data_IF_635250786878
#
_entry.id   IF_635250786878
#
_cell.length_a   1.000
_cell.length_b   1.000
_cell.length_c   1.000
_cell.angle_alpha   90.00
_cell.angle_beta   90.00
_cell.angle_gamma   90.00
#
_symmetry.space_group_name_H-M   'P 1'
#
loop_
_entity.id
_entity.type
_entity.pdbx_description
1 polymer ?
#
# COMPACT_ATOMS: atom_id res chain seq x y z
N UNK A 1 -10.95 25.11 15.48
CA UNK A 1 -10.17 23.59 15.77
C UNK A 1 -9.37 23.09 14.44
N UNK A 2 -7.87 23.15 14.14
CA UNK A 2 -6.76 23.45 13.21
C UNK A 2 -6.96 22.02 12.67
N UNK A 3 -8.29 21.18 12.12
CA UNK A 3 -7.57 19.69 11.76
C UNK A 3 -6.86 19.56 10.65
N UNK A 4 -5.64 18.89 11.28
CA UNK A 4 -4.53 18.60 10.63
C UNK A 4 -4.62 17.04 10.44
N UNK A 5 -5.53 16.96 9.52
CA UNK A 5 -6.12 15.89 8.72
C UNK A 5 -3.96 15.80 7.67
N UNK A 6 -3.76 14.64 8.21
CA UNK A 6 -2.68 14.05 7.59
C UNK A 6 -3.10 14.03 6.18
N UNK A 7 -2.32 14.31 5.08
CA UNK A 7 -3.22 14.14 3.80
C UNK A 7 -2.61 12.80 3.32
N UNK A 8 -3.63 12.09 3.05
CA UNK A 8 -3.88 10.46 2.64
C UNK A 8 -3.80 10.40 0.96
N UNK A 9 -2.94 10.42 0.07
CA UNK A 9 -3.09 10.23 -1.25
C UNK A 9 -2.73 8.99 -1.79
N UNK A 10 -3.55 8.83 -2.93
CA UNK A 10 -3.88 7.35 -3.21
C UNK A 10 -2.67 7.48 -4.73
N UNK A 11 -1.54 6.21 -4.29
CA UNK A 11 -0.60 5.80 -5.11
C UNK A 11 -0.38 4.94 -6.25
N UNK A 12 -0.94 3.82 -5.91
CA UNK A 12 -1.66 3.03 -6.72
C UNK A 12 -3.17 2.10 -6.45
N UNK A 13 -3.33 1.61 -7.62
CA UNK A 13 -4.85 1.03 -7.76
C UNK A 13 -4.85 0.03 -9.04
N UNK A 14 -4.95 -1.09 -8.76
CA UNK A 14 -4.77 -2.40 -9.63
C UNK A 14 -6.19 -3.32 -9.37
N UNK A 15 -6.40 -3.67 -10.37
CA UNK A 15 -7.78 -4.50 -10.64
C UNK A 15 -7.47 -5.87 -10.40
N UNK A 16 -7.74 -7.07 -10.27
CA UNK A 16 -7.38 -8.36 -9.96
C UNK A 16 -7.62 -8.99 -11.36
N UNK A 17 -6.69 -9.93 -11.48
CA UNK A 17 -7.05 -10.45 -13.09
C UNK A 17 -7.97 -11.00 -13.30
N UNK A 18 -9.13 -11.80 -12.53
CA UNK A 18 -10.09 -12.22 -12.75
C UNK A 18 -11.01 -11.32 -12.65
N UNK A 19 -10.75 -9.70 -12.44
CA UNK A 19 -11.89 -8.38 -12.48
C UNK A 19 -12.88 -8.42 -10.89
N UNK A 20 -12.74 -9.01 -9.93
CA UNK A 20 -13.39 -9.07 -8.60
C UNK A 20 -13.09 -8.38 -7.46
N UNK A 21 -11.70 -7.82 -7.43
CA UNK A 21 -11.23 -7.45 -6.36
C UNK A 21 -10.25 -5.66 -7.06
N UNK A 22 -10.55 -4.77 -6.33
CA UNK A 22 -9.51 -3.84 -6.66
C UNK A 22 -8.42 -3.60 -5.21
N UNK A 23 -7.37 -3.51 -5.52
CA UNK A 23 -6.28 -3.11 -4.70
C UNK A 23 -5.77 -1.78 -4.84
N UNK A 24 -5.79 -0.94 -3.69
CA UNK A 24 -5.64 0.45 -3.57
C UNK A 24 -4.31 0.47 -2.49
N UNK A 25 -3.10 1.18 -3.11
CA UNK A 25 -2.08 1.77 -2.14
C UNK A 25 -2.06 3.17 -1.65
N UNK A 26 -2.00 3.13 -0.80
CA UNK A 26 -2.19 4.71 -0.28
C UNK A 26 -0.84 5.31 0.11
N UNK A 27 -0.33 6.13 0.48
CA UNK A 27 0.24 7.28 1.52
C UNK A 27 -0.10 8.52 2.00
N UNK A 28 0.81 8.32 3.24
CA UNK A 28 -0.47 9.27 4.14
C UNK A 28 1.52 9.95 5.06
N UNK A 29 1.56 11.38 4.22
CA UNK A 29 2.59 12.08 4.89
C UNK A 29 2.10 12.71 6.83
N UNK A 30 3.18 12.49 7.44
CA UNK A 30 3.37 12.93 8.21
C UNK A 30 3.19 14.18 8.88
N UNK A 31 2.40 14.45 9.65
CA UNK A 31 2.09 16.01 10.40
C UNK A 31 3.14 16.18 11.19
N UNK A 32 4.32 15.53 11.97
CA UNK A 32 5.11 16.38 12.57
C UNK A 32 6.76 15.92 11.73
N UNK A 33 7.74 16.69 11.54
CA UNK A 33 9.09 16.63 11.24
C UNK A 33 9.33 15.77 11.32
N UNK A 34 10.35 14.47 10.88
CA UNK A 34 10.84 13.51 11.60
C UNK A 34 9.92 12.13 11.86
N UNK A 35 8.37 12.24 11.65
CA UNK A 35 7.53 10.72 11.62
C UNK A 35 7.86 10.59 10.33
N UNK A 36 7.44 9.01 10.58
CA UNK A 36 7.51 8.23 9.03
C UNK A 36 6.31 8.50 8.40
N UNK A 37 6.22 8.27 7.57
CA UNK A 37 5.20 7.84 6.20
C UNK A 37 4.46 7.17 6.12
N UNK A 38 2.98 6.64 6.25
CA UNK A 38 2.26 5.40 6.79
C UNK A 38 1.46 4.50 5.26
N UNK A 39 2.21 3.55 4.71
CA UNK A 39 1.50 2.98 3.87
C UNK A 39 0.85 2.37 3.96
N UNK A 40 -0.67 2.61 3.25
CA UNK A 40 -1.93 1.33 3.84
C UNK A 40 -2.54 0.60 2.46
N UNK A 41 -2.28 -0.34 2.09
CA UNK A 41 -3.25 -1.19 1.57
C UNK A 41 -4.60 -1.50 1.43
N UNK A 42 -5.20 -1.20 0.98
CA UNK A 42 -6.83 -1.37 0.88
C UNK A 42 -7.21 -2.18 -0.35
N UNK A 43 -8.24 -2.80 0.28
CA UNK A 43 -9.17 -4.03 -0.69
C UNK A 43 -10.39 -3.76 -0.97
N UNK A 44 -11.34 -3.52 -2.23
CA UNK A 44 -12.73 -3.42 -2.20
C UNK A 44 -13.14 -4.18 -3.20
N UNK A 45 -14.21 -5.20 -3.23
CA UNK A 45 -14.73 -5.64 -4.74
C UNK A 45 -15.35 -4.91 -5.30
N UNK A 46 -15.24 -5.30 -6.95
CA UNK A 46 -15.26 -4.44 -8.06
C UNK A 46 -16.40 -4.01 -7.97
N UNK A 47 -16.24 -2.36 -7.96
CA UNK A 47 -17.45 -1.26 -7.91
C UNK A 47 -18.36 -1.39 -6.65
N UNK A 48 -17.62 -1.67 -5.49
CA UNK A 48 -18.50 -1.91 -4.15
C UNK A 48 -17.82 -0.51 -3.70
N UNK A 49 -18.60 0.43 -2.94
CA UNK A 49 -18.35 2.01 -2.31
C UNK A 49 -17.20 1.56 -0.74
N UNK A 50 -17.44 0.64 -0.52
CA UNK A 50 -16.57 0.77 0.66
C UNK A 50 -15.00 -0.41 0.23
N UNK A 51 -14.19 0.23 0.70
CA UNK A 51 -12.58 -0.35 1.12
C UNK A 51 -12.94 -0.58 2.26
N UNK A 52 -11.92 -1.82 2.55
CA UNK A 52 -11.58 -2.56 3.93
C UNK A 52 -9.69 -2.05 3.59
N UNK A 53 -9.45 -1.96 5.01
CA UNK A 53 -7.65 -2.06 5.25
C UNK A 53 -7.35 -3.39 5.42
N UNK A 54 -6.42 -3.53 4.61
CA UNK A 54 -5.40 -5.14 4.80
C UNK A 54 -4.39 -4.49 5.68
N UNK A 55 -3.63 -3.43 5.54
CA UNK A 55 -2.44 -3.14 6.80
C UNK A 55 -2.15 -1.90 6.19
N UNK A 56 -1.70 -1.23 7.61
CA UNK A 56 -1.30 -0.32 7.39
C UNK A 56 0.39 -0.10 8.33
N UNK A 57 1.35 0.66 7.72
CA UNK A 57 2.61 0.07 8.36
C UNK A 57 3.57 1.59 7.91
N UNK A 58 4.23 1.72 8.75
CA UNK A 58 5.68 2.95 8.78
C UNK A 58 6.40 2.67 7.96
N UNK A 59 6.64 3.55 6.82
CA UNK A 59 7.81 3.69 6.00
C UNK A 59 8.75 4.91 6.19
N UNK A 60 10.15 4.40 6.34
CA UNK A 60 10.94 6.04 6.58
C UNK A 60 11.02 6.49 5.20
N UNK A 61 11.00 7.92 4.94
CA UNK A 61 11.63 8.39 3.65
C UNK A 61 12.35 9.51 4.29
N UNK A 62 13.70 8.80 3.23
CA UNK A 62 15.12 9.26 3.17
C UNK A 62 15.28 11.02 2.50
N UNK A 63 14.26 11.44 2.12
CA UNK A 63 14.01 12.96 1.74
C UNK A 63 13.66 12.36 0.26
N UNK A 64 13.88 10.90 -0.54
CA UNK A 64 13.50 11.12 -2.22
C UNK A 64 12.00 11.13 -2.01
N UNK A 65 11.22 12.06 -3.03
CA UNK A 65 9.74 11.66 -3.32
C UNK A 65 9.14 10.18 -3.75
N UNK A 66 8.28 9.84 -2.61
CA UNK A 66 7.51 8.09 -3.55
C UNK A 66 7.29 9.05 -4.82
N UNK A 67 7.80 7.60 -5.73
CA UNK A 67 7.28 7.61 -6.95
C UNK A 67 6.97 6.19 -7.28
N UNK A 68 5.79 5.99 -8.33
CA UNK A 68 5.15 4.24 -8.85
C UNK A 68 6.60 3.55 -8.89
N UNK A 69 7.63 4.21 -9.33
CA UNK A 69 8.98 2.94 -9.24
C UNK A 69 9.55 2.66 -8.05
N UNK A 70 9.44 2.91 -7.24
CA UNK A 70 9.68 2.76 -5.63
C UNK A 70 8.26 2.04 -4.29
N UNK A 71 7.11 2.78 -4.94
CA UNK A 71 6.29 2.29 -4.26
C UNK A 71 5.40 1.75 -5.43
N UNK A 72 4.98 0.15 -6.14
CA UNK A 72 4.06 -0.26 -7.15
C UNK A 72 3.57 -1.29 -6.46
N UNK A 73 2.40 -1.49 -6.52
CA UNK A 73 1.41 -2.85 -6.66
C UNK A 73 1.24 -3.49 -8.32
N UNK A 74 1.37 -5.03 -7.95
CA UNK A 74 1.52 -5.85 -9.05
C UNK A 74 0.32 -7.21 -8.22
N UNK A 75 0.03 -7.59 -9.38
CA UNK A 75 -0.67 -9.22 -8.88
C UNK A 75 0.42 -9.81 -9.77
N UNK A 76 0.64 -11.06 -8.91
CA UNK A 76 1.34 -12.59 -9.82
C UNK A 76 0.62 -13.25 -9.45
N UNK A 77 -0.65 -13.60 -9.31
CA UNK A 77 -1.75 -14.66 -9.50
C UNK A 77 -2.92 -14.01 -9.72
N UNK A 78 -3.74 -14.82 -9.71
CA UNK A 78 -5.50 -14.19 -9.51
C UNK A 78 -5.95 -14.11 -8.43
N UNK A 79 -4.85 -14.87 -7.13
CA UNK A 79 -5.19 -14.20 -5.75
C UNK A 79 -4.13 -13.91 -5.26
N UNK A 80 -3.28 -13.38 -5.39
CA UNK A 80 -1.57 -12.87 -5.28
C UNK A 80 -1.34 -11.44 -5.51
N UNK A 81 -1.44 -10.46 -4.89
CA UNK A 81 -0.24 -9.45 -5.51
C UNK A 81 0.71 -9.23 -4.27
N UNK A 82 1.50 -7.88 -5.07
CA UNK A 82 2.67 -7.64 -4.40
C UNK A 82 2.66 -6.46 -4.47
N UNK A 83 3.08 -5.50 -2.76
CA UNK A 83 3.37 -4.61 -3.35
C UNK A 83 4.76 -3.98 -2.63
N UNK A 84 5.99 -3.64 -3.69
CA UNK A 84 6.96 -3.16 -3.55
C UNK A 84 7.35 -1.89 -2.68
N UNK A 85 7.78 -2.21 -1.19
CA UNK A 85 8.42 -0.93 -1.15
C UNK A 85 9.47 -0.56 -0.66
N UNK A 86 9.71 1.15 -1.34
CA UNK A 86 11.49 1.03 -0.51
C UNK A 86 11.41 1.83 -0.17
N UNK A 87 12.25 1.97 1.10
CA UNK A 87 13.34 2.92 1.61
C UNK A 87 14.43 2.68 1.18
N UNK A 88 14.68 3.79 0.59
CA UNK A 88 16.17 3.66 0.02
C UNK A 88 17.53 3.22 1.41
N UNK A 89 18.04 2.47 0.78
CA UNK A 89 19.04 1.86 1.41
C UNK A 89 18.49 0.79 2.55
N UNK A 90 17.48 0.49 2.52
CA UNK A 90 17.15 -0.92 3.54
C UNK A 90 16.99 -2.17 2.46
N UNK A 91 17.15 -3.21 2.77
CA UNK A 91 16.54 -4.44 2.45
C UNK A 91 14.71 -4.23 2.10
N UNK A 92 14.73 -4.70 0.94
CA UNK A 92 13.51 -4.47 -0.14
C UNK A 92 12.47 -4.96 1.18
N UNK A 93 11.44 -4.05 1.00
CA UNK A 93 10.30 -4.83 1.83
C UNK A 93 9.38 -4.69 1.28
N UNK A 94 8.70 -5.78 1.36
CA UNK A 94 7.30 -6.58 0.30
C UNK A 94 6.12 -6.58 1.09
N UNK A 95 4.84 -6.19 0.87
CA UNK A 95 3.17 -6.43 1.54
C UNK A 95 3.05 -7.25 0.04
N UNK A 96 3.03 -8.98 1.34
CA UNK A 96 2.33 -10.13 0.14
C UNK A 96 0.92 -9.58 0.69
N UNK A 97 0.16 -9.30 -0.55
CA UNK A 97 -1.49 -10.04 -0.46
C UNK A 97 -2.11 -11.19 -0.59
N UNK A 98 -2.88 -11.88 0.07
CA UNK A 98 -3.73 -13.22 -0.08
C UNK A 98 -4.96 -12.96 -0.44
N UNK A 99 -5.77 -13.38 -1.27
CA UNK A 99 -7.02 -13.18 -1.19
C UNK A 99 -8.13 -14.72 -1.75
N UNK A 100 -7.12 -15.16 -1.69
CA UNK A 100 -8.18 -16.91 -1.84
C UNK A 100 -9.18 -17.42 -0.64
N UNK A 101 -8.99 -16.81 0.24
CA UNK A 101 -9.87 -16.78 1.35
C UNK A 101 -10.33 -16.00 2.00
N UNK A 102 -10.38 -15.62 3.37
CA UNK A 102 -10.19 -14.19 3.67
C UNK A 102 -9.00 -13.35 3.51
N UNK A 103 -9.39 -12.26 3.02
CA UNK A 103 -8.10 -11.33 2.44
C UNK A 103 -7.29 -10.36 3.44
N UNK A 104 -6.07 -10.85 3.06
CA UNK A 104 -4.65 -10.66 4.37
C UNK A 104 -3.76 -10.03 3.58
N UNK A 105 -3.06 -9.45 4.43
CA UNK A 105 -1.49 -8.77 3.79
C UNK A 105 -0.38 -9.23 4.94
N UNK A 106 1.08 -9.60 4.80
CA UNK A 106 1.45 -9.91 5.52
C UNK A 106 2.98 -9.23 5.05
N UNK A 107 3.62 -8.56 5.76
CA UNK A 107 5.02 -7.63 5.28
C UNK A 107 6.37 -8.34 6.07
N UNK A 108 7.20 -8.33 4.07
CA UNK A 108 8.00 -9.54 3.90
C UNK A 108 9.36 -8.86 3.68
N UNK A 109 10.54 -9.58 4.55
CA UNK A 109 11.57 -9.14 3.30
C UNK A 109 11.56 -9.57 1.74
N UNK A 110 12.25 -8.72 1.30
CA UNK A 110 12.12 -8.87 -0.32
C UNK A 110 10.58 -8.56 -1.29
N UNK A 111 10.65 -7.97 -2.41
CA UNK A 111 9.62 -7.85 -3.90
C UNK A 111 10.58 -8.17 -4.83
#
# INVERSE_FOLDING_TARGET
>A
MIACSATESEFDSVTSPDGKYVLTVTVTEPLVPHAKYKVTVYIALNGAPHRQELVNTPLANDGVPFTAQNIGLRWISTTTALVCLRPTDLPDRGIRIDVSATPSAEIRPGC
#
